data_IF_159341107099
#
_entry.id   IF_159341107099
#
_cell.length_a   1.000
_cell.length_b   1.000
_cell.length_c   1.000
_cell.angle_alpha   90.00
_cell.angle_beta   90.00
_cell.angle_gamma   90.00
#
_symmetry.space_group_name_H-M   'P 1'
#
loop_
_entity.id
_entity.type
_entity.pdbx_description
1 polymer ?
#
# COMPACT_ATOMS: atom_id res chain seq x y z
N UNK A 1 30.82 36.84 18.03
CA UNK A 1 29.71 36.90 17.21
C UNK A 1 29.90 35.95 16.14
N UNK A 2 31.11 35.98 15.44
CA UNK A 2 30.88 35.21 13.96
C UNK A 2 31.85 33.83 14.37
N UNK A 3 32.30 33.65 15.53
CA UNK A 3 32.70 32.62 15.86
C UNK A 3 31.50 31.01 16.53
N UNK A 4 30.28 32.03 16.91
CA UNK A 4 29.30 31.09 17.06
C UNK A 4 28.33 31.13 16.28
N UNK A 5 28.72 31.72 14.80
CA UNK A 5 28.14 31.40 13.49
C UNK A 5 28.28 30.38 12.90
N UNK A 6 29.65 30.35 12.88
CA UNK A 6 30.40 29.26 12.65
C UNK A 6 30.41 28.28 13.06
N UNK A 7 30.65 27.81 14.87
CA UNK A 7 30.11 27.07 15.39
C UNK A 7 28.47 26.12 14.85
N UNK A 8 27.49 27.51 14.77
CA UNK A 8 26.20 26.58 14.88
C UNK A 8 25.84 26.20 13.40
N UNK A 9 27.06 26.39 12.38
CA UNK A 9 26.84 25.80 11.14
C UNK A 9 27.83 24.36 11.39
N UNK A 10 28.35 24.03 11.80
CA UNK A 10 29.20 22.76 11.56
C UNK A 10 28.50 22.21 12.39
N UNK A 11 27.81 22.64 13.94
CA UNK A 11 26.49 21.81 14.45
C UNK A 11 25.68 21.28 13.71
N UNK A 12 24.66 22.13 13.06
CA UNK A 12 23.64 21.76 12.24
C UNK A 12 24.61 20.65 10.75
N UNK A 13 25.12 20.81 10.33
CA UNK A 13 26.19 20.14 9.05
C UNK A 13 26.30 18.75 9.68
N UNK A 14 26.58 18.65 11.30
CA UNK A 14 26.84 17.05 11.85
C UNK A 14 25.85 16.23 12.42
N UNK A 15 24.94 17.10 12.57
CA UNK A 15 23.53 17.23 13.69
C UNK A 15 22.46 16.66 11.91
N UNK A 16 22.75 16.13 10.66
CA UNK A 16 22.22 15.41 9.65
C UNK A 16 22.43 14.67 9.59
N UNK A 17 23.99 14.16 9.52
CA UNK A 17 24.80 13.05 9.64
C UNK A 17 24.13 12.17 10.75
N UNK A 18 24.65 12.47 11.85
CA UNK A 18 24.31 11.92 13.29
C UNK A 18 22.46 11.01 13.09
N UNK A 19 21.80 12.47 12.67
CA UNK A 19 20.10 11.56 12.72
C UNK A 19 19.74 10.64 12.00
N UNK A 20 20.95 11.00 10.63
CA UNK A 20 20.64 9.58 9.65
C UNK A 20 21.15 8.33 10.01
N UNK A 21 22.48 8.72 10.85
CA UNK A 21 22.92 7.10 11.69
C UNK A 21 22.00 6.83 12.51
N UNK A 22 22.12 7.62 13.31
CA UNK A 22 20.72 6.95 14.33
C UNK A 22 18.95 6.16 13.65
N UNK A 23 18.69 6.73 12.51
CA UNK A 23 17.81 6.27 11.80
C UNK A 23 18.29 4.80 11.34
N UNK A 24 19.48 4.96 10.61
CA UNK A 24 19.49 3.58 10.03
C UNK A 24 20.26 2.72 11.36
N UNK A 25 20.39 2.90 12.19
CA UNK A 25 20.77 1.84 13.33
C UNK A 25 19.36 1.45 13.95
N UNK A 26 18.75 2.01 14.24
CA UNK A 26 17.41 1.68 14.48
C UNK A 26 16.71 1.27 14.04
N UNK A 27 16.09 1.07 12.41
CA UNK A 27 16.00 0.85 11.33
C UNK A 27 16.83 -0.52 11.41
N UNK A 28 17.83 -1.13 11.50
CA UNK A 28 19.05 -2.27 11.27
C UNK A 28 18.61 -3.22 12.69
N UNK A 29 18.30 -2.49 13.14
CA UNK A 29 17.58 -2.98 14.80
C UNK A 29 16.52 -3.95 14.75
N UNK A 30 15.56 -2.96 14.29
CA UNK A 30 14.08 -3.42 14.32
C UNK A 30 13.52 -4.02 12.80
N UNK A 31 14.12 -3.90 11.49
CA UNK A 31 13.44 -4.64 10.89
C UNK A 31 13.31 -5.88 10.48
N UNK A 32 12.62 -6.94 10.38
CA UNK A 32 12.07 -8.01 10.08
C UNK A 32 13.16 -8.56 9.45
N UNK A 33 13.81 -9.42 9.53
CA UNK A 33 14.91 -10.39 8.71
C UNK A 33 14.20 -11.71 8.51
N UNK A 34 14.20 -12.37 7.38
CA UNK A 34 12.92 -13.89 7.35
C UNK A 34 14.12 -14.52 7.86
N UNK A 35 15.08 -14.70 8.42
CA UNK A 35 15.55 -15.64 9.22
C UNK A 35 15.33 -15.09 10.67
N UNK A 36 15.00 -14.63 11.36
CA UNK A 36 14.37 -13.61 12.27
C UNK A 36 13.28 -13.53 12.53
N UNK A 37 11.81 -13.84 11.70
CA UNK A 37 10.67 -13.57 11.95
C UNK A 37 10.09 -14.63 12.88
N UNK A 38 10.60 -15.59 13.23
CA UNK A 38 9.93 -16.99 13.94
C UNK A 38 10.08 -16.45 15.83
N UNK A 39 10.62 -15.33 15.78
CA UNK A 39 11.25 -15.43 17.26
C UNK A 39 10.59 -14.37 18.05
N UNK A 40 9.51 -13.43 17.23
CA UNK A 40 8.61 -12.23 17.58
C UNK A 40 7.60 -12.33 17.07
N UNK A 41 6.95 -12.25 17.82
CA UNK A 41 5.32 -11.91 17.57
C UNK A 41 4.47 -11.17 16.36
N UNK A 42 4.65 -9.62 16.45
CA UNK A 42 4.97 -8.77 15.67
C UNK A 42 5.61 -8.97 14.08
N UNK A 43 6.82 -9.67 14.34
CA UNK A 43 7.43 -10.13 12.77
C UNK A 43 6.65 -10.62 11.93
N UNK A 44 6.49 -12.19 12.98
CA UNK A 44 5.89 -13.19 12.23
C UNK A 44 4.23 -12.61 11.72
N UNK A 45 3.65 -11.84 12.31
CA UNK A 45 2.20 -11.47 11.86
C UNK A 45 2.63 -10.22 10.93
N UNK A 46 3.63 -9.83 10.58
CA UNK A 46 3.74 -8.63 9.47
C UNK A 46 3.89 -9.81 7.94
N UNK A 47 4.58 -10.72 8.41
CA UNK A 47 4.90 -11.67 7.36
C UNK A 47 3.60 -12.40 6.93
N UNK A 48 2.81 -13.01 7.54
CA UNK A 48 1.98 -13.12 7.59
C UNK A 48 0.44 -12.34 7.07
N UNK A 49 0.54 -11.35 7.38
CA UNK A 49 -0.06 -10.20 6.67
C UNK A 49 0.41 -10.09 5.32
N UNK A 50 1.63 -9.15 5.22
CA UNK A 50 2.00 -9.70 3.87
C UNK A 50 1.88 -10.70 3.10
N UNK A 51 1.96 -12.21 3.35
CA UNK A 51 1.36 -13.07 1.91
C UNK A 51 0.20 -13.13 1.70
N UNK A 52 -0.47 -12.94 2.82
CA UNK A 52 -2.19 -12.95 2.98
C UNK A 52 -2.98 -11.78 1.90
N UNK A 53 -2.06 -10.61 2.04
CA UNK A 53 -2.12 -9.54 1.22
C UNK A 53 -2.09 -9.93 -0.25
N UNK A 54 -0.79 -10.27 -0.65
CA UNK A 54 -0.45 -11.29 -1.99
C UNK A 54 -1.41 -11.74 -2.63
N UNK A 55 -1.92 -12.74 -1.55
CA UNK A 55 -2.94 -13.54 -2.28
C UNK A 55 -3.86 -12.58 -2.65
N UNK A 56 -4.60 -11.81 -1.33
CA UNK A 56 -6.01 -11.31 -1.61
C UNK A 56 -5.80 -10.03 -2.80
N UNK A 57 -4.52 -9.62 -3.41
CA UNK A 57 -4.24 -8.80 -4.35
C UNK A 57 -4.62 -9.31 -5.38
N UNK A 58 -4.08 -11.03 -5.73
CA UNK A 58 -4.13 -11.56 -7.21
C UNK A 58 -5.71 -11.63 -7.23
N UNK A 59 -6.74 -12.06 -6.32
CA UNK A 59 -7.96 -12.32 -6.71
C UNK A 59 -8.65 -10.71 -7.69
N UNK A 60 -7.79 -9.38 -7.33
CA UNK A 60 -8.35 -8.32 -7.39
C UNK A 60 -7.61 -8.04 -8.78
N UNK A 61 -6.64 -8.70 -9.39
CA UNK A 61 -6.23 -8.43 -10.97
C UNK A 61 -7.37 -8.20 -11.85
N UNK A 62 -7.38 -7.52 -12.88
CA UNK A 62 -7.75 -7.93 -13.91
C UNK A 62 -8.58 -9.00 -14.51
N UNK A 63 -7.20 -9.80 -14.60
CA UNK A 63 -7.23 -11.25 -15.07
C UNK A 63 -6.51 -12.28 -14.32
N UNK A 64 -6.95 -12.64 -13.15
CA UNK A 64 -6.31 -13.28 -11.81
C UNK A 64 -5.51 -14.33 -12.58
N UNK A 65 -4.39 -14.88 -12.43
CA UNK A 65 -4.10 -15.97 -12.77
C UNK A 65 -4.47 -17.32 -12.21
N UNK A 66 -4.43 -18.42 -12.44
CA UNK A 66 -5.02 -19.58 -11.95
C UNK A 66 -3.69 -20.38 -11.25
N UNK A 67 -3.59 -20.79 -10.42
CA UNK A 67 -2.40 -21.70 -10.03
C UNK A 67 -1.20 -20.82 -9.36
N UNK A 68 -1.62 -18.98 -8.91
CA UNK A 68 -0.41 -18.39 -8.58
C UNK A 68 -0.44 -18.74 -6.99
N UNK A 69 0.87 -17.74 -6.72
CA UNK A 69 1.80 -18.45 -5.67
C UNK A 69 2.22 -19.28 -5.00
N UNK A 70 3.27 -19.68 -6.16
CA UNK A 70 3.86 -20.80 -5.75
C UNK A 70 4.84 -21.08 -4.24
N UNK A 71 5.78 -19.48 -4.10
CA UNK A 71 6.27 -19.33 -3.11
C UNK A 71 5.35 -18.76 -1.93
N UNK A 72 4.57 -18.28 -2.62
CA UNK A 72 3.41 -17.69 -1.04
C UNK A 72 2.48 -18.01 -0.05
N UNK A 73 2.24 -19.38 -0.93
CA UNK A 73 1.43 -20.36 -0.20
C UNK A 73 2.26 -21.16 0.56
N UNK A 74 2.97 -21.60 0.61
CA UNK A 74 4.01 -22.86 1.14
C UNK A 74 4.65 -21.61 2.33
N UNK A 75 4.90 -20.71 2.16
CA UNK A 75 5.60 -19.73 3.21
C UNK A 75 4.70 -19.33 4.23
N UNK A 76 3.33 -18.86 3.91
CA UNK A 76 2.31 -18.40 4.62
C UNK A 76 2.01 -19.61 5.63
N UNK A 77 1.74 -20.54 5.08
CA UNK A 77 1.71 -22.00 5.86
C UNK A 77 2.00 -22.26 6.79
N UNK A 78 3.45 -22.51 6.25
CA UNK A 78 4.87 -22.50 7.14
C UNK A 78 4.70 -21.64 8.34
N UNK A 79 4.26 -20.58 8.27
CA UNK A 79 4.62 -18.89 8.76
C UNK A 79 3.29 -19.31 9.97
N UNK A 80 1.61 -19.56 9.41
CA UNK A 80 1.04 -20.01 10.49
C UNK A 80 1.48 -21.17 11.42
N UNK A 81 1.63 -22.23 10.85
CA UNK A 81 2.38 -23.59 11.51
C UNK A 81 2.96 -23.04 13.01
N UNK A 82 4.14 -22.42 12.59
CA UNK A 82 5.37 -21.96 13.26
C UNK A 82 4.09 -20.61 14.35
N UNK A 83 3.55 -19.54 14.14
CA UNK A 83 2.70 -18.94 14.88
C UNK A 83 2.15 -19.20 15.81
N UNK A 84 1.53 -20.56 15.07
CA UNK A 84 -0.02 -21.00 15.92
C UNK A 84 0.82 -22.32 17.32
N UNK A 85 1.76 -22.57 16.94
CA UNK A 85 3.11 -23.60 17.52
C UNK A 85 3.70 -22.79 19.02
N UNK A 86 3.55 -21.31 18.73
CA UNK A 86 4.24 -20.25 19.49
C UNK A 86 3.70 -19.22 20.32
N UNK A 87 2.54 -19.07 19.87
CA UNK A 87 1.90 -17.71 19.95
C UNK A 87 0.33 -18.19 19.99
N UNK A 88 -0.12 -18.98 20.03
CA UNK A 88 -1.70 -19.85 19.49
C UNK A 88 -2.42 -19.49 18.55
N UNK A 89 -3.88 -19.24 18.31
CA UNK A 89 -4.85 -19.29 17.37
C UNK A 89 -5.45 -17.98 17.43
N UNK A 90 -4.66 -16.76 17.20
CA UNK A 90 -5.35 -15.34 17.29
C UNK A 90 -5.95 -14.71 16.08
N UNK A 91 -6.65 -14.01 15.88
CA UNK A 91 -7.38 -12.61 15.03
C UNK A 91 -5.94 -12.99 13.69
N UNK A 92 -4.96 -12.92 13.82
CA UNK A 92 -4.00 -12.61 12.55
C UNK A 92 -3.46 -14.20 12.18
N UNK A 93 -3.77 -15.73 12.78
CA UNK A 93 -3.68 -16.64 12.26
C UNK A 93 -4.98 -16.98 11.39
N UNK A 94 -6.05 -17.09 11.94
CA UNK A 94 -7.50 -16.58 11.64
C UNK A 94 -7.33 -16.15 9.89
N UNK A 95 -7.21 -14.90 9.91
CA UNK A 95 -6.66 -14.02 9.26
C UNK A 95 -5.93 -14.62 7.97
N UNK A 96 -4.95 -15.49 8.27
CA UNK A 96 -3.93 -16.45 7.11
C UNK A 96 -4.93 -17.26 6.49
N UNK A 97 -5.41 -18.11 7.25
CA UNK A 97 -6.41 -19.03 7.17
C UNK A 97 -7.60 -18.64 6.21
N UNK A 98 -8.09 -17.97 6.60
CA UNK A 98 -9.26 -17.43 5.50
C UNK A 98 -8.70 -17.10 4.05
N UNK A 99 -7.65 -16.72 3.75
CA UNK A 99 -7.03 -15.94 2.57
C UNK A 99 -6.54 -17.52 1.98
N UNK A 100 -6.42 -18.70 2.36
CA UNK A 100 -5.77 -20.11 2.28
C UNK A 100 -6.99 -20.78 1.49
N UNK A 101 -8.57 -20.14 2.72
CA UNK A 101 -9.85 -21.17 2.23
C UNK A 101 -10.55 -20.12 1.03
N UNK A 102 -10.03 -18.80 0.86
CA UNK A 102 -10.58 -17.74 -0.16
C UNK A 102 -10.00 -18.39 -1.56
N UNK A 103 -8.49 -18.67 -1.18
CA UNK A 103 -7.63 -19.44 -2.54
C UNK A 103 -8.44 -21.06 -2.97
N UNK A 104 -8.76 -21.43 -2.34
CA UNK A 104 -9.50 -22.93 -2.55
C UNK A 104 -10.73 -22.43 -3.18
N UNK A 105 -11.95 -21.69 -2.52
CA UNK A 105 -12.52 -21.54 -3.32
C UNK A 105 -12.60 -20.72 -4.44
N UNK A 106 -11.63 -19.58 -4.47
CA UNK A 106 -11.63 -19.09 -6.08
C UNK A 106 -11.06 -20.26 -7.38
N UNK A 107 -10.09 -21.08 -7.21
CA UNK A 107 -10.02 -22.40 -7.64
C UNK A 107 -11.06 -23.28 -8.18
N UNK A 108 -11.81 -23.30 -7.22
CA UNK A 108 -12.98 -24.60 -7.21
C UNK A 108 -14.01 -23.68 -7.97
N UNK A 109 -14.47 -22.65 -7.77
CA UNK A 109 -15.29 -21.50 -8.66
C UNK A 109 -15.16 -21.46 -10.32
N UNK A 110 -13.49 -21.98 -10.42
CA UNK A 110 -12.74 -21.62 -11.98
C UNK A 110 -12.94 -23.07 -12.26
N UNK A 111 -13.34 -24.24 -11.98
CA UNK A 111 -12.93 -25.52 -11.78
C UNK A 111 -11.92 -25.84 -12.00
N UNK A 112 -10.89 -25.18 -11.12
CA UNK A 112 -9.31 -25.55 -11.53
C UNK A 112 -8.63 -26.51 -10.68
N UNK A 113 -8.06 -27.74 -10.91
CA UNK A 113 -7.84 -28.65 -9.96
C UNK A 113 -6.41 -27.47 -9.01
N UNK A 114 -6.31 -27.71 -7.45
CA UNK A 114 -5.79 -26.96 -6.39
C UNK A 114 -4.28 -27.64 -7.12
N UNK A 115 -3.08 -26.75 -7.30
CA UNK A 115 -2.00 -26.60 -7.47
C UNK A 115 -0.71 -28.00 -6.43
N UNK A 116 -0.25 -28.22 -6.97
CA UNK A 116 0.32 -29.43 -5.77
C UNK A 116 1.25 -28.42 -4.86
N UNK A 117 1.84 -27.77 -4.95
CA UNK A 117 2.32 -26.42 -3.78
C UNK A 117 1.04 -26.15 -3.37
N UNK A 118 -0.04 -26.25 -2.78
CA UNK A 118 -0.92 -25.44 -2.09
C UNK A 118 -1.63 -27.20 -1.75
N UNK A 119 -1.90 -28.41 -2.40
CA UNK A 119 -2.28 -29.50 -1.73
C UNK A 119 -1.45 -30.34 -0.43
N UNK A 120 -0.05 -30.19 -1.22
CA UNK A 120 0.88 -30.96 -0.44
C UNK A 120 1.37 -30.25 0.83
N UNK A 121 1.23 -28.82 1.22
CA UNK A 121 1.07 -28.35 2.07
C UNK A 121 0.42 -27.56 3.21
N UNK A 122 -1.17 -28.01 2.44
CA UNK A 122 -2.47 -27.26 3.69
C UNK A 122 -2.78 -28.48 4.69
N UNK A 123 -2.08 -29.76 4.25
CA UNK A 123 -2.03 -30.74 5.53
C UNK A 123 -1.23 -30.86 6.77
N UNK A 124 -0.94 -29.71 6.60
CA UNK A 124 0.02 -28.91 7.79
C UNK A 124 -0.63 -28.41 8.70
N UNK A 125 -2.08 -27.84 8.77
CA UNK A 125 -2.86 -26.90 9.17
C UNK A 125 -4.08 -28.01 9.37
N UNK A 126 -4.61 -28.14 10.82
CA UNK A 126 -5.43 -28.81 11.38
C UNK A 126 -6.85 -28.50 10.20
N UNK A 127 -7.56 -29.03 9.85
CA UNK A 127 -9.15 -29.37 9.14
C UNK A 127 -10.03 -28.34 9.80
N UNK A 128 -9.78 -28.56 11.08
CA UNK A 128 -10.85 -27.93 12.02
C UNK A 128 -10.49 -26.74 12.40
N UNK A 129 -9.41 -26.30 12.13
CA UNK A 129 -9.50 -24.41 12.37
C UNK A 129 -9.86 -23.71 11.24
N UNK A 130 -10.02 -24.29 9.93
CA UNK A 130 -10.77 -24.00 8.88
C UNK A 130 -12.63 -23.85 9.25
N UNK A 131 -12.78 -25.00 10.15
CA UNK A 131 -14.44 -24.26 10.55
C UNK A 131 -14.50 -22.74 11.61
N UNK A 132 -13.53 -22.40 12.17
CA UNK A 132 -13.30 -20.89 12.79
C UNK A 132 -14.51 -19.66 11.94
N UNK A 133 -15.22 -19.34 12.23
CA UNK A 133 -16.06 -18.37 11.77
C UNK A 133 -15.26 -17.00 10.95
N UNK A 134 -13.82 -16.97 12.08
CA UNK A 134 -12.81 -15.99 11.86
C UNK A 134 -12.41 -15.67 10.49
N UNK A 135 -12.39 -16.92 10.03
CA UNK A 135 -11.71 -17.11 8.53
C UNK A 135 -12.39 -16.88 7.33
N UNK A 136 -13.46 -16.45 7.73
CA UNK A 136 -14.21 -15.74 6.51
C UNK A 136 -14.17 -14.09 6.14
N UNK A 137 -13.55 -13.64 7.21
CA UNK A 137 -13.01 -12.14 7.12
C UNK A 137 -11.97 -11.84 6.07
N UNK A 138 -11.09 -13.15 5.61
CA UNK A 138 -10.42 -12.42 4.73
C UNK A 138 -10.60 -13.19 3.02
N UNK A 139 -9.90 -12.96 1.59
CA UNK A 139 -10.23 -13.08 0.53
C UNK A 139 -10.60 -11.81 -0.32
N UNK A 140 -11.67 -12.08 -1.23
CA UNK A 140 -12.00 -10.79 -1.93
C UNK A 140 -13.44 -10.78 -1.64
N UNK A 141 -14.26 -10.06 -2.38
CA UNK A 141 -15.66 -9.93 -2.84
C UNK A 141 -16.07 -8.37 -4.30
N UNK A 142 -17.04 -9.00 -4.84
CA UNK A 142 -17.61 -7.94 -5.29
C UNK A 142 -18.48 -6.62 -4.74
N UNK A 143 -17.89 -5.19 -5.21
CA UNK A 143 -18.52 -4.35 -4.27
C UNK A 143 -20.38 -4.03 -4.81
N UNK A 144 -21.23 -4.39 -4.30
CA UNK A 144 -22.78 -4.04 -4.87
C UNK A 144 -23.09 -2.86 -5.09
N UNK A 145 -23.52 -2.58 -6.50
CA UNK A 145 -23.84 -1.35 -7.53
C UNK A 145 -24.88 -0.31 -6.77
N UNK A 146 -25.65 -0.92 -6.04
CA UNK A 146 -26.40 -0.45 -5.31
C UNK A 146 -26.65 0.88 -4.86
N UNK A 147 -27.00 1.64 -5.47
CA UNK A 147 -26.76 3.37 -6.03
C UNK A 147 -26.66 3.54 -4.34
N UNK A 148 -25.54 4.38 -3.76
CA UNK A 148 -25.39 5.24 -2.60
C UNK A 148 -26.62 6.81 -3.29
N UNK A 149 -27.30 6.26 -2.83
CA UNK A 149 -28.60 7.40 -3.04
C UNK A 149 -28.69 7.83 -1.89
N UNK A 150 -27.55 8.54 -1.09
CA UNK A 150 -27.92 9.55 -0.11
C UNK A 150 -26.00 10.70 -0.10
N UNK A 151 -26.36 11.10 0.58
CA UNK A 151 -24.69 12.51 1.12
C UNK A 151 -23.96 11.53 1.55
N UNK A 152 -22.95 11.65 0.52
CA UNK A 152 -21.78 10.77 1.01
C UNK A 152 -21.08 11.95 2.29
N UNK A 153 -20.92 10.67 3.28
CA UNK A 153 -20.92 11.14 5.23
C UNK A 153 -18.99 10.60 4.62
N UNK A 154 -18.21 11.27 5.49
CA UNK A 154 -16.69 11.07 6.17
C UNK A 154 -16.76 9.72 5.88
N UNK A 155 -17.50 9.12 7.18
CA UNK A 155 -17.26 7.66 7.71
C UNK A 155 -17.39 6.96 5.97
N UNK A 156 -18.98 7.02 5.70
CA UNK A 156 -18.64 6.37 4.07
C UNK A 156 -17.58 6.24 3.48
N UNK A 157 -17.66 7.26 2.98
CA UNK A 157 -15.96 7.61 2.38
C UNK A 157 -14.87 6.75 2.79
N UNK A 158 -14.71 6.91 4.85
CA UNK A 158 -13.05 6.17 4.32
C UNK A 158 -13.52 4.38 4.36
N UNK A 159 -14.83 4.26 4.88
CA UNK A 159 -15.01 2.53 4.84
C UNK A 159 -15.20 2.01 3.93
N UNK A 160 -15.65 2.89 2.36
CA UNK A 160 -15.53 2.36 1.01
C UNK A 160 -14.76 2.18 0.43
N UNK A 161 -13.78 3.21 0.58
CA UNK A 161 -12.13 3.46 0.03
C UNK A 161 -11.54 2.40 -0.13
N UNK A 162 -11.56 1.86 -1.19
CA UNK A 162 -10.64 0.43 -1.61
C UNK A 162 -9.57 0.27 -2.50
N UNK A 163 -8.64 -0.33 -2.54
CA UNK A 163 -7.63 -0.21 -3.55
C UNK A 163 -7.95 -0.81 -4.72
N UNK A 164 -8.15 -0.15 -5.54
CA UNK A 164 -8.96 -0.75 -6.79
C UNK A 164 -7.63 -1.24 -7.70
N UNK A 165 -7.57 -2.25 -8.50
CA UNK A 165 -6.66 -2.49 -9.41
C UNK A 165 -7.37 -3.23 -10.97
N UNK A 166 -8.56 -3.10 -11.28
CA UNK A 166 -9.22 -2.97 -12.55
C UNK A 166 -10.26 -2.07 -12.46
N UNK A 167 -9.78 -1.26 -12.98
CA UNK A 167 -10.53 -0.25 -14.14
C UNK A 167 -10.85 -0.46 -15.22
N UNK A 168 -11.96 0.76 -15.51
CA UNK A 168 -12.72 0.75 -17.06
C UNK A 168 -11.25 2.04 -17.57
N UNK A 169 -11.15 1.03 -19.08
CA UNK A 169 -9.95 2.22 -19.42
C UNK A 169 -11.03 3.24 -20.12
N UNK A 170 -12.03 2.39 -20.63
CA UNK A 170 -12.23 3.22 -21.51
C UNK A 170 -13.33 4.48 -20.90
N UNK A 171 -13.85 4.45 -19.84
CA UNK A 171 -14.32 5.57 -19.04
C UNK A 171 -13.35 6.46 -18.68
N UNK A 172 -12.27 5.36 -18.43
CA UNK A 172 -11.24 6.38 -17.69
C UNK A 172 -10.32 7.66 -18.33
N UNK A 173 -10.74 6.87 -19.73
CA UNK A 173 -9.96 7.89 -21.22
C UNK A 173 -10.96 9.49 -20.85
N UNK A 174 -12.17 9.73 -20.49
CA UNK A 174 -13.03 10.38 -20.10
C UNK A 174 -12.22 11.62 -19.05
N UNK A 175 -11.64 11.36 -18.28
CA UNK A 175 -11.28 12.04 -16.82
C UNK A 175 -10.48 13.38 -18.04
N UNK A 176 -10.99 14.43 -17.38
CA UNK A 176 -10.45 15.61 -18.25
C UNK A 176 -9.88 16.67 -17.11
N UNK A 177 -8.94 17.73 -18.10
CA UNK A 177 -8.60 18.73 -16.72
C UNK A 177 -9.40 19.42 -15.97
N UNK A 178 -10.41 19.33 -15.88
CA UNK A 178 -11.06 20.36 -14.92
C UNK A 178 -11.19 19.40 -13.76
N UNK A 179 -11.38 18.14 -14.05
CA UNK A 179 -11.87 17.29 -13.23
C UNK A 179 -10.61 16.94 -12.13
N UNK A 180 -9.55 16.67 -13.00
CA UNK A 180 -7.91 16.32 -12.25
C UNK A 180 -7.93 18.26 -11.69
N UNK A 181 -8.51 18.74 -11.80
CA UNK A 181 -8.15 20.35 -10.83
C UNK A 181 -8.99 20.23 -10.27
N UNK A 182 -10.28 20.27 -9.88
CA UNK A 182 -11.05 20.12 -8.82
C UNK A 182 -11.09 18.71 -8.10
N UNK A 183 -9.93 17.52 -8.19
CA UNK A 183 -9.63 16.48 -7.56
C UNK A 183 -8.47 17.53 -6.11
N UNK A 184 -7.44 17.76 -7.62
CA UNK A 184 -6.54 19.25 -6.36
C UNK A 184 -6.79 19.70 -5.88
N UNK A 185 -7.66 20.78 -6.27
CA UNK A 185 -8.43 21.85 -4.83
C UNK A 185 -8.84 21.04 -3.66
N UNK A 186 -9.64 20.08 -4.19
CA UNK A 186 -9.88 19.13 -2.24
C UNK A 186 -8.91 18.91 -2.22
N UNK A 187 -7.67 18.15 -2.48
CA UNK A 187 -6.58 17.65 -1.74
C UNK A 187 -5.81 18.62 -1.34
N UNK A 188 -5.92 19.49 -1.66
CA UNK A 188 -4.67 20.63 -0.92
C UNK A 188 -5.11 21.26 0.56
N UNK A 189 -6.50 20.92 0.87
CA UNK A 189 -6.58 20.94 2.01
C UNK A 189 -6.02 20.35 3.06
N UNK A 190 -5.66 19.34 2.74
CA UNK A 190 -4.28 18.80 3.93
C UNK A 190 -3.95 19.76 4.82
N UNK A 191 -3.27 19.35 6.08
CA UNK A 191 -2.49 20.22 6.82
C UNK A 191 -0.91 20.01 6.37
N UNK A 192 -0.11 20.93 6.46
CA UNK A 192 1.25 20.66 6.28
C UNK A 192 1.97 21.48 7.45
N UNK A 193 3.31 21.25 7.88
CA UNK A 193 4.26 22.05 8.98
C UNK A 193 4.09 23.04 8.08
N UNK A 194 3.85 24.06 9.76
CA UNK A 194 3.50 25.18 9.45
C UNK A 194 2.85 25.49 7.86
N UNK A 195 2.07 25.16 7.42
CA UNK A 195 1.78 25.64 6.29
C UNK A 195 2.51 25.56 4.82
N UNK A 196 3.22 25.27 4.80
CA UNK A 196 4.37 25.22 3.70
C UNK A 196 3.72 25.05 2.74
N UNK A 197 2.85 23.85 2.48
CA UNK A 197 2.28 23.06 1.16
C UNK A 197 3.39 23.12 0.17
N UNK A 198 4.25 22.00 0.82
CA UNK A 198 5.18 21.57 -0.56
C UNK A 198 5.53 20.69 -1.30
N UNK A 199 3.54 20.06 -0.75
CA UNK A 199 3.58 18.73 -1.65
C UNK A 199 3.47 19.00 -3.62
N UNK A 200 2.91 17.94 -4.09
CA UNK A 200 2.54 18.07 -5.66
C UNK A 200 2.10 17.06 -5.89
N UNK A 201 1.47 17.46 -6.73
CA UNK A 201 0.86 16.06 -7.75
C UNK A 201 1.01 16.25 -9.25
N UNK A 202 1.42 15.42 -9.90
CA UNK A 202 2.28 15.02 -11.09
C UNK A 202 1.27 14.33 -12.13
N UNK A 203 0.78 14.33 -12.55
CA UNK A 203 -0.60 13.40 -13.33
C UNK A 203 -0.19 13.22 -14.78
N UNK A 204 -0.05 11.71 -14.99
CA UNK A 204 0.64 10.87 -16.00
C UNK A 204 -0.34 9.78 -16.28
N UNK A 205 -0.55 10.03 -18.04
CA UNK A 205 -1.42 9.26 -18.75
C UNK A 205 -0.02 8.35 -19.91
N UNK A 206 -0.50 7.20 -20.61
CA UNK A 206 0.33 6.67 -22.09
C UNK A 206 1.28 6.41 -21.37
N UNK A 207 2.30 6.87 -22.47
CA UNK A 207 3.57 6.44 -22.50
C UNK A 207 4.42 7.06 -21.33
N UNK A 208 4.21 7.94 -20.41
CA UNK A 208 4.71 8.34 -19.71
C UNK A 208 4.44 8.05 -18.29
N UNK A 209 3.01 7.65 -17.96
CA UNK A 209 2.81 6.40 -16.80
C UNK A 209 3.35 5.62 -17.02
N UNK A 210 3.33 4.53 -18.20
CA UNK A 210 4.51 3.15 -18.21
C UNK A 210 5.75 3.54 -17.91
N UNK A 211 6.13 5.28 -18.16
CA UNK A 211 7.59 4.56 -18.10
C UNK A 211 8.07 4.99 -16.43
N UNK A 212 7.44 5.74 -15.94
CA UNK A 212 6.92 5.64 -14.25
C UNK A 212 6.61 4.89 -13.62
N UNK A 213 5.88 3.22 -14.25
CA UNK A 213 5.48 2.00 -13.69
C UNK A 213 6.78 0.79 -14.16
N UNK A 214 7.53 1.24 -14.81
CA UNK A 214 8.41 0.13 -14.96
C UNK A 214 9.68 1.10 -13.70
N UNK A 215 9.51 1.95 -12.93
CA UNK A 215 10.51 2.32 -11.83
C UNK A 215 9.57 1.42 -10.40
N UNK A 216 8.21 1.29 -10.35
CA UNK A 216 7.90 0.66 -9.29
C UNK A 216 7.34 -0.55 -9.40
N UNK A 217 7.26 -1.20 -8.34
CA UNK A 217 7.70 -3.04 -7.94
C UNK A 217 5.86 -3.48 -7.16
N UNK A 218 5.32 -2.45 -7.78
CA UNK A 218 3.60 -2.73 -6.95
C UNK A 218 2.59 -2.94 -7.94
N UNK A 219 2.82 -2.34 -9.31
CA UNK A 219 2.11 -2.25 -10.36
C UNK A 219 1.50 -3.92 -11.22
N UNK A 220 2.54 -5.08 -11.03
CA UNK A 220 2.21 -6.28 -11.84
C UNK A 220 1.07 -6.90 -11.62
N UNK A 221 0.99 -7.49 -12.87
CA UNK A 221 -0.36 -7.96 -12.98
C UNK A 221 -1.87 -7.12 -13.63
N UNK A 222 -1.48 -5.11 -13.74
CA UNK A 222 -2.79 -4.60 -14.23
C UNK A 222 -2.00 -3.56 -14.44
N UNK A 223 -0.57 -3.43 -15.04
CA UNK A 223 0.09 -2.57 -15.91
C UNK A 223 -0.57 -1.56 -16.85
N UNK A 224 -1.10 -2.82 -18.08
CA UNK A 224 -1.44 -2.10 -18.82
C UNK A 224 -3.15 -1.83 -18.69
N UNK A 225 -3.88 -2.42 -17.40
CA UNK A 225 -5.31 -1.64 -17.36
C UNK A 225 -5.15 -0.45 -16.46
N UNK A 226 -3.79 0.31 -15.96
CA UNK A 226 -4.07 1.41 -15.42
C UNK A 226 -3.95 2.72 -15.97
N UNK A 227 -5.22 3.37 -16.51
CA UNK A 227 -5.34 4.41 -17.48
C UNK A 227 -4.33 5.74 -16.91
N UNK A 228 -4.37 5.95 -15.81
CA UNK A 228 -3.58 7.23 -14.79
C UNK A 228 -2.62 7.01 -13.86
N UNK A 229 -1.55 7.54 -13.55
CA UNK A 229 -1.13 7.84 -12.56
C UNK A 229 -0.53 9.12 -11.99
N UNK A 230 -1.25 9.07 -10.63
CA UNK A 230 -0.50 10.65 -9.63
C UNK A 230 0.88 9.86 -9.03
N UNK A 231 1.69 11.23 -9.75
CA UNK A 231 3.07 10.98 -8.84
C UNK A 231 2.74 12.16 -6.99
N UNK A 232 3.34 11.61 -6.63
CA UNK A 232 2.50 12.42 -5.26
C UNK A 232 4.40 12.74 -4.44
N UNK A 233 4.72 14.37 -4.81
CA UNK A 233 5.67 14.24 -4.34
C UNK A 233 6.14 15.79 -2.95
N UNK A 234 6.99 15.95 -2.86
CA UNK A 234 7.27 16.77 -1.32
C UNK A 234 8.77 17.84 -2.15
N UNK A 235 8.64 18.95 -2.10
CA UNK A 235 9.49 19.89 -2.35
C UNK A 235 11.02 19.71 -1.10
N UNK A 236 11.89 19.21 -1.48
CA UNK A 236 13.07 19.10 -0.08
C UNK A 236 13.29 20.49 0.39
N UNK A 237 12.83 21.86 -0.56
CA UNK A 237 13.68 23.19 -0.32
C UNK A 237 12.91 23.63 0.69
N UNK A 238 11.59 23.28 0.93
CA UNK A 238 10.91 23.51 2.24
C UNK A 238 10.67 23.42 3.52
N UNK A 239 12.21 22.57 3.60
CA UNK A 239 12.81 22.10 4.90
C UNK A 239 14.12 22.59 5.19
N UNK A 240 14.03 23.22 6.05
CA UNK A 240 15.24 24.12 6.92
C UNK A 240 15.87 23.49 8.14
N UNK A 241 15.49 22.41 8.61
CA UNK A 241 15.57 22.02 9.82
C UNK A 241 16.01 19.99 9.42
N UNK A 242 17.77 20.39 10.11
CA UNK A 242 17.95 18.44 10.26
C UNK A 242 16.81 17.31 10.91
N UNK A 243 16.15 18.13 11.65
CA UNK A 243 14.50 17.43 12.60
C UNK A 243 13.84 16.88 11.60
N UNK A 244 13.92 17.80 10.52
CA UNK A 244 12.42 18.16 9.14
C UNK A 244 12.76 16.53 8.62
N UNK A 245 14.05 15.85 8.11
CA UNK A 245 14.42 14.67 7.40
C UNK A 245 13.50 14.14 7.27
N UNK A 246 11.95 13.29 8.13
CA UNK A 246 10.84 12.96 7.89
C UNK A 246 10.01 13.42 7.14
N UNK A 247 9.96 14.65 7.87
CA UNK A 247 8.62 15.57 7.34
C UNK A 247 8.19 15.58 5.95
N UNK A 248 8.79 15.16 5.21
CA UNK A 248 8.49 15.04 3.36
C UNK A 248 7.63 13.97 3.48
N UNK A 249 7.67 12.58 3.99
CA UNK A 249 6.96 11.73 3.76
C UNK A 249 5.91 11.32 5.04
N UNK A 250 6.06 12.35 6.00
CA UNK A 250 5.20 12.45 7.28
C UNK A 250 3.75 12.87 6.49
N UNK A 251 4.10 14.41 6.23
CA UNK A 251 3.11 15.42 5.47
C UNK A 251 2.33 14.93 3.87
N UNK A 252 3.40 14.13 3.38
CA UNK A 252 3.16 13.23 2.05
C UNK A 252 2.29 12.37 1.88
N UNK A 253 2.33 11.69 2.96
CA UNK A 253 1.51 10.41 3.62
C UNK A 253 -0.02 11.11 3.83
N UNK A 254 0.32 12.23 4.38
CA UNK A 254 -1.57 12.82 5.27
C UNK A 254 -1.99 13.43 3.38
N UNK A 255 -1.55 14.19 3.05
CA UNK A 255 -1.96 14.70 1.24
C UNK A 255 -1.95 13.62 0.86
N UNK A 256 -1.41 12.25 0.68
CA UNK A 256 -1.67 11.06 -0.51
C UNK A 256 -2.92 10.63 -0.03
N UNK A 257 -3.06 10.41 1.41
CA UNK A 257 -4.62 10.00 1.98
C UNK A 257 -5.72 11.06 1.45
N UNK A 258 -5.45 12.23 1.77
CA UNK A 258 -6.38 13.30 1.11
C UNK A 258 -6.68 13.52 -0.32
N UNK A 259 -5.94 12.76 -1.24
CA UNK A 259 -6.22 12.93 -2.43
C UNK A 259 -6.40 11.48 -3.02
N UNK A 260 -6.92 10.49 -2.11
CA UNK A 260 -7.47 9.12 -2.56
C UNK A 260 -8.75 9.42 -2.31
N UNK A 261 -9.01 9.85 -0.77
CA UNK A 261 -10.62 10.31 -0.58
C UNK A 261 -10.94 11.59 -1.49
N UNK A 262 -10.90 12.80 -2.02
CA UNK A 262 -10.76 13.22 -3.22
C UNK A 262 -11.27 12.59 -4.24
N UNK A 263 -10.46 11.62 -5.01
CA UNK A 263 -10.37 10.66 -6.45
C UNK A 263 -11.91 10.20 -6.20
N UNK A 264 -11.76 9.38 -4.43
CA UNK A 264 -13.50 8.87 -4.14
C UNK A 264 -14.86 9.80 -4.12
N UNK A 265 -14.29 11.28 -3.74
CA UNK A 265 -15.32 11.92 -3.65
C UNK A 265 -16.07 12.10 -5.48
N UNK A 266 -14.87 12.25 -6.35
CA UNK A 266 -15.45 12.57 -7.53
C UNK A 266 -15.32 10.83 -8.30
N UNK A 267 -16.05 10.28 -7.62
CA UNK A 267 -16.26 8.53 -8.18
C UNK A 267 -15.29 7.59 -9.08
N UNK A 268 -14.03 8.45 -8.62
CA UNK A 268 -12.42 7.67 -8.84
C UNK A 268 -12.21 6.47 -8.48
N UNK A 269 -11.80 5.24 -8.44
CA UNK A 269 -11.34 4.31 -7.89
C UNK A 269 -9.35 4.60 -7.96
N UNK A 270 -8.76 4.39 -6.45
CA UNK A 270 -7.54 4.37 -6.74
C UNK A 270 -6.52 3.28 -6.46
N UNK A 271 -5.39 3.05 -6.31
CA UNK A 271 -4.60 1.89 -5.62
C UNK A 271 -3.32 3.01 -5.23
N UNK A 272 -3.06 2.90 -4.23
CA UNK A 272 -1.48 3.11 -3.72
C UNK A 272 -1.10 2.24 -3.98
N UNK A 273 0.53 2.93 -4.58
CA UNK A 273 1.97 1.91 -5.32
C UNK A 273 3.07 2.60 -4.48
N UNK A 274 3.60 1.52 -3.57
CA UNK A 274 4.60 2.51 -2.73
C UNK A 274 5.45 2.68 -3.54
N UNK A 275 6.05 3.73 -3.07
CA UNK A 275 7.26 3.81 -3.89
C UNK A 275 8.74 3.28 -3.19
N UNK A 276 8.85 3.80 -1.84
CA UNK A 276 9.88 3.21 -1.92
C UNK A 276 11.48 2.01 -2.15
N UNK A 277 11.97 2.49 -3.02
CA UNK A 277 13.10 2.22 -4.31
C UNK A 277 14.27 2.33 -3.30
N UNK A 278 15.36 1.07 -3.63
CA UNK A 278 16.72 1.46 -3.69
C UNK A 278 17.16 2.78 -4.94
N UNK A 279 18.34 3.09 -3.75
CA UNK A 279 19.01 4.26 -4.01
C UNK A 279 19.19 4.59 -6.07
N UNK A 280 19.89 3.05 -6.33
CA UNK A 280 20.06 2.57 -7.55
C UNK A 280 18.44 2.78 -8.42
N UNK A 281 17.42 2.54 -8.42
CA UNK A 281 16.53 2.69 -9.22
C UNK A 281 15.85 3.88 -8.91
N UNK A 282 16.45 4.93 -7.63
CA UNK A 282 15.90 6.47 -7.71
C UNK A 282 16.55 7.04 -8.46
N UNK A 283 17.72 6.98 -8.37
CA UNK A 283 19.11 7.47 -9.12
C UNK A 283 18.38 6.99 -11.27
N UNK A 284 18.38 5.81 -11.31
CA UNK A 284 17.83 5.84 -12.74
C UNK A 284 16.25 6.48 -13.26
N UNK A 285 15.51 6.43 -12.10
CA UNK A 285 14.42 7.39 -12.25
C UNK A 285 14.53 9.04 -12.17
N UNK A 286 15.35 9.21 -11.48
CA UNK A 286 16.00 10.70 -12.01
C UNK A 286 16.44 11.28 -13.31
N UNK A 287 17.15 10.41 -13.77
CA UNK A 287 17.63 10.77 -15.33
C UNK A 287 16.33 10.89 -16.29
N UNK A 288 15.10 10.15 -16.18
CA UNK A 288 13.26 10.15 -16.99
C UNK A 288 13.38 11.67 -17.10
N UNK A 289 13.96 12.97 -16.43
CA UNK A 289 13.68 14.17 -15.88
C UNK A 289 12.39 14.45 -15.56
N UNK A 290 11.14 13.20 -15.28
CA UNK A 290 9.93 13.59 -15.15
C UNK A 290 9.32 14.33 -14.24
N UNK A 291 10.08 14.36 -12.70
CA UNK A 291 9.93 15.12 -11.54
C UNK A 291 11.60 15.54 -10.85
N UNK A 292 11.27 16.78 -10.85
CA UNK A 292 12.71 17.74 -10.57
C UNK A 292 13.57 17.00 -9.34
N UNK A 293 14.59 17.45 -9.10
CA UNK A 293 15.58 16.18 -8.37
C UNK A 293 15.49 17.10 -6.49
N UNK A 294 14.82 18.13 -6.96
CA UNK A 294 14.99 18.30 -5.58
C UNK A 294 12.96 17.86 -4.89
N UNK A 295 12.46 17.64 -5.57
CA UNK A 295 11.12 17.17 -5.34
C UNK A 295 11.14 15.19 -4.64
N UNK A 296 10.79 14.90 -3.63
CA UNK A 296 11.13 13.55 -3.04
C UNK A 296 10.18 12.72 -3.92
N UNK A 297 9.84 11.79 -4.44
CA UNK A 297 8.45 10.60 -4.45
C UNK A 297 8.23 10.02 -3.06
N UNK A 298 6.63 11.07 -2.52
CA UNK A 298 6.17 9.99 -1.66
C UNK A 298 5.64 8.96 -1.29
N UNK A 299 4.57 8.91 -2.84
CA UNK A 299 3.74 7.45 -3.76
C UNK A 299 3.25 8.01 -4.92
N UNK A 300 3.21 6.67 -5.59
CA UNK A 300 2.20 6.46 -7.16
C UNK A 300 1.16 6.09 -6.85
N UNK A 301 0.22 6.70 -7.44
CA UNK A 301 -1.57 6.13 -7.15
C UNK A 301 -1.63 5.97 -8.22
N UNK A 302 -1.95 4.81 -8.73
CA UNK A 302 -2.92 4.50 -10.23
C UNK A 302 -4.02 4.66 -10.00
N UNK A 303 -4.92 5.92 -10.59
CA UNK A 303 -6.18 5.96 -10.66
C UNK A 303 -7.32 5.92 -11.44
N UNK A 304 -8.48 5.75 -11.86
CA UNK A 304 -9.43 5.67 -12.91
C UNK A 304 -10.90 5.01 -12.59
N UNK A 305 -11.90 5.55 -13.44
CA UNK A 305 -13.14 4.99 -12.82
C UNK A 305 -13.18 3.36 -12.56
N UNK A 306 -14.00 2.84 -11.74
CA UNK A 306 -13.42 1.27 -11.29
C UNK A 306 -14.11 0.26 -12.69
N UNK A 307 -13.77 -0.39 -12.84
CA UNK A 307 -14.48 -1.52 -13.88
C UNK A 307 -15.75 -1.86 -13.16
N UNK A 308 -17.05 -2.56 -13.45
CA UNK A 308 -18.34 -2.74 -12.90
C UNK A 308 -17.62 -4.11 -12.31
N UNK A 309 -17.05 -4.84 -13.27
CA UNK A 309 -16.34 -6.16 -12.55
C UNK A 309 -15.72 -6.59 -11.91
N UNK A 310 -14.84 -5.11 -11.12
CA UNK A 310 -14.03 -5.17 -10.27
C UNK A 310 -14.23 -5.93 -8.63
N UNK A 311 -12.81 -6.60 -8.53
CA UNK A 311 -13.27 -7.35 -7.25
C UNK A 311 -12.32 -6.63 -6.42
N UNK A 312 -12.29 -6.73 -4.66
CA UNK A 312 -11.64 -6.15 -4.04
C UNK A 312 -11.20 -6.99 -3.23
N UNK A 313 -9.99 -6.97 -2.65
CA UNK A 313 -9.54 -7.65 -1.37
C UNK A 313 -10.32 -6.98 0.05
N UNK A 314 -10.99 -7.91 0.81
CA UNK A 314 -11.40 -7.80 1.70
C UNK A 314 -10.75 -6.90 3.03
N UNK A 315 -9.53 -7.22 3.18
CA UNK A 315 -8.63 -6.73 3.59
C UNK A 315 -8.43 -6.09 5.35
N UNK A 316 -9.11 -7.17 5.94
CA UNK A 316 -9.85 -7.07 7.28
C UNK A 316 -8.86 -6.19 8.13
N UNK A 317 -9.40 -4.99 9.18
CA UNK A 317 -8.19 -4.11 10.09
C UNK A 317 -8.41 -5.43 11.14
N UNK A 318 -6.97 -5.32 11.99
CA UNK A 318 -6.90 -5.61 13.26
C UNK A 318 -7.92 -5.24 14.30
N UNK A 319 -8.18 -5.66 15.26
CA UNK A 319 -8.81 -5.70 16.49
C UNK A 319 -8.36 -4.44 16.98
N UNK A 320 -9.39 -3.19 17.52
CA UNK A 320 -9.22 -1.75 17.98
C UNK A 320 -8.00 -2.04 19.37
N UNK A 321 -8.07 -2.84 19.88
CA UNK A 321 -6.95 -2.72 20.90
C UNK A 321 -5.67 -2.61 20.38
N UNK A 322 -5.24 -2.78 19.03
CA UNK A 322 -3.86 -2.89 18.47
C UNK A 322 -3.71 -1.38 18.39
N UNK A 323 -4.68 -0.85 18.34
CA UNK A 323 -4.54 0.77 17.73
C UNK A 323 -3.89 1.89 18.78
N UNK A 324 -4.70 1.64 19.94
CA UNK A 324 -4.86 2.90 21.05
C UNK A 324 -4.47 2.02 22.64
N UNK A 325 -3.94 3.06 23.28
CA UNK A 325 -3.87 2.84 24.58
C UNK A 325 -4.30 4.42 25.78
N UNK A 326 -5.54 3.99 26.65
CA UNK A 326 -5.56 5.28 27.48
C UNK A 326 -4.79 4.60 28.48
N UNK A 327 -3.73 5.56 28.94
CA UNK A 327 -3.20 5.55 30.02
C UNK A 327 -3.57 6.37 31.02
#
# INVERSE_FOLDING_TARGET
MFISRVKRKIQSLISLELNFLHDYWRFKKYYTKGSQASKDKQKLESWILQDKHRIEKAFSLPKPKLGFGKDVIPRLIDNLVNYSSKFGNDQVYYIGLGALQSYKRFHDEQKFLLPEFYSKNICKIRNDDFLDPRCNVAGYFKKDDSLVTGKITVESLMNERRSCRHFDVDESLKIGDKLLKDVTKLSITAPSVCNRQHWRIHYFSGELKNKILSYQNGNSGFTENIPYVAVITSDLRAFYSTDERNQPYTDGGIFAMNFMYALQHYGLASCPLNWCNSSHIENEFRETKLIPDYEVVVLVVAFGYPNKDALYAKSPRLSLNNFYTIN
#
